data_IF_035547173919
#
_entry.id   IF_035547173919
#
_cell.length_a   1.000
_cell.length_b   1.000
_cell.length_c   1.000
_cell.angle_alpha   90.00
_cell.angle_beta   90.00
_cell.angle_gamma   90.00
#
_symmetry.space_group_name_H-M   'P 1'
#
loop_
_entity.id
_entity.type
_entity.pdbx_description
1 polymer ?
#
# COMPACT_ATOMS: atom_id res chain seq x y z
N UNK A 1 11.06 6.45 2.21
CA UNK A 1 10.95 7.68 3.74
C UNK A 1 12.67 7.79 3.40
N UNK A 2 13.61 6.92 3.70
CA UNK A 2 14.85 7.32 3.54
C UNK A 2 15.75 8.20 2.73
N UNK A 3 15.23 8.93 1.65
CA UNK A 3 15.85 10.15 0.64
C UNK A 3 14.34 11.39 1.17
N UNK A 4 13.48 11.63 1.97
CA UNK A 4 12.75 12.35 1.87
C UNK A 4 12.73 13.11 3.81
N UNK A 5 13.29 12.18 4.12
CA UNK A 5 13.22 12.43 5.88
C UNK A 5 14.11 13.35 6.06
N UNK A 6 15.97 13.12 5.32
CA UNK A 6 16.92 14.64 6.03
C UNK A 6 16.11 15.76 5.22
N UNK A 7 15.43 15.63 4.45
CA UNK A 7 14.56 17.20 3.78
C UNK A 7 13.40 17.68 4.48
N UNK A 8 12.84 17.13 5.27
CA UNK A 8 12.07 17.11 5.89
C UNK A 8 11.78 18.15 6.83
N UNK A 9 10.74 19.49 7.01
CA UNK A 9 11.50 20.84 7.89
C UNK A 9 9.92 20.48 8.80
N UNK A 10 10.13 21.91 9.42
CA UNK A 10 9.27 21.67 10.69
C UNK A 10 9.12 20.76 11.87
N UNK A 11 8.50 21.32 13.20
CA UNK A 11 8.90 20.25 14.51
C UNK A 11 7.33 19.99 14.98
N UNK A 12 7.50 19.46 15.91
CA UNK A 12 6.08 18.83 16.91
C UNK A 12 5.31 18.40 16.33
N UNK A 13 5.66 17.17 15.03
CA UNK A 13 4.68 16.09 14.43
C UNK A 13 4.16 16.84 12.75
N UNK A 14 4.60 17.97 12.59
CA UNK A 14 3.82 18.76 11.35
C UNK A 14 5.02 18.83 10.38
N UNK A 15 5.95 17.84 10.23
CA UNK A 15 6.99 17.47 9.33
C UNK A 15 6.80 17.35 7.76
N UNK A 16 7.10 18.50 6.81
CA UNK A 16 6.56 17.90 5.54
C UNK A 16 8.26 18.01 4.54
N UNK A 17 7.50 17.75 3.58
CA UNK A 17 8.84 17.84 2.72
C UNK A 17 8.56 18.74 1.68
N UNK A 18 9.43 20.01 1.34
CA UNK A 18 8.99 21.13 0.91
C UNK A 18 9.29 20.77 -0.44
N UNK A 19 8.25 21.66 -1.23
CA UNK A 19 7.68 21.86 -2.48
C UNK A 19 9.11 21.50 -3.25
N UNK A 20 9.82 22.50 -3.14
CA UNK A 20 10.97 22.42 -4.36
C UNK A 20 12.09 21.49 -4.03
N UNK A 21 11.64 20.73 -2.95
CA UNK A 21 12.60 19.05 -3.00
C UNK A 21 12.32 17.92 -3.99
N UNK A 22 10.95 18.14 -3.70
CA UNK A 22 9.80 17.57 -5.00
C UNK A 22 9.70 17.59 -6.19
N UNK A 23 10.18 19.10 -6.35
CA UNK A 23 10.21 19.33 -7.88
C UNK A 23 11.44 19.26 -8.72
N UNK A 24 12.64 19.28 -7.38
CA UNK A 24 14.25 18.86 -7.92
C UNK A 24 14.64 17.48 -7.97
N UNK A 25 13.40 16.59 -7.81
CA UNK A 25 13.66 15.03 -7.33
C UNK A 25 13.47 14.49 -8.63
N UNK A 26 14.75 13.60 -9.23
CA UNK A 26 14.66 13.42 -10.27
C UNK A 26 14.24 11.80 -10.29
N UNK A 27 13.73 11.25 -11.28
CA UNK A 27 12.68 9.94 -11.46
C UNK A 27 13.27 9.93 -12.96
N UNK A 28 13.39 8.32 -13.13
CA UNK A 28 14.04 7.39 -14.03
C UNK A 28 12.30 7.77 -15.06
N UNK A 29 12.78 8.71 -16.65
CA UNK A 29 11.77 8.73 -17.76
C UNK A 29 11.44 7.60 -18.76
N UNK A 30 11.45 6.55 -18.36
CA UNK A 30 11.18 5.74 -19.38
C UNK A 30 10.55 6.03 -20.81
N UNK A 31 10.34 5.17 -21.78
CA UNK A 31 9.32 5.60 -22.79
C UNK A 31 7.83 5.17 -22.52
N UNK A 32 6.76 5.49 -22.60
CA UNK A 32 5.64 5.42 -22.62
C UNK A 32 4.80 4.58 -22.58
N UNK A 33 5.44 3.43 -23.57
CA UNK A 33 5.19 2.09 -23.62
C UNK A 33 5.44 1.44 -22.23
N UNK A 34 6.34 1.43 -22.49
CA UNK A 34 7.39 0.92 -20.99
C UNK A 34 6.67 1.30 -20.02
N UNK A 35 6.38 2.55 -19.38
CA UNK A 35 5.82 3.11 -18.30
C UNK A 35 4.36 2.22 -18.17
N UNK A 36 3.69 2.17 -19.07
CA UNK A 36 2.23 1.46 -19.38
C UNK A 36 2.91 -0.05 -18.80
N UNK A 37 3.52 -1.04 -19.53
CA UNK A 37 3.97 -2.28 -19.03
C UNK A 37 4.27 -2.26 -17.51
N UNK A 38 4.89 -1.27 -17.50
CA UNK A 38 5.30 -1.30 -15.76
C UNK A 38 4.18 -1.25 -14.67
N UNK A 39 2.83 0.25 -15.42
CA UNK A 39 1.83 -0.21 -14.48
C UNK A 39 0.79 -0.87 -14.69
N UNK A 40 0.33 -1.81 -16.01
CA UNK A 40 -0.17 -2.85 -15.64
C UNK A 40 0.11 -4.21 -15.21
N UNK A 41 1.42 -4.20 -15.18
CA UNK A 41 2.02 -5.24 -14.34
C UNK A 41 1.60 -5.39 -12.34
N UNK A 42 1.74 -3.81 -11.63
CA UNK A 42 1.98 -3.83 -10.85
C UNK A 42 0.25 -3.35 -10.13
N UNK A 43 -0.49 -2.73 -11.18
CA UNK A 43 -2.13 -3.39 -10.95
C UNK A 43 -2.65 -4.82 -10.95
N UNK A 44 -2.06 -5.50 -12.25
CA UNK A 44 -2.76 -6.84 -11.38
C UNK A 44 -1.44 -7.24 -10.56
N UNK A 45 -0.59 -7.64 -10.48
CA UNK A 45 -0.31 -7.82 -8.74
C UNK A 45 -1.26 -7.21 -7.58
N UNK A 46 -1.45 -5.90 -7.39
CA UNK A 46 -2.51 -4.90 -6.38
C UNK A 46 -3.92 -5.82 -6.27
N UNK A 47 -4.25 -6.25 -7.50
CA UNK A 47 -5.23 -6.97 -7.84
C UNK A 47 -5.24 -8.00 -6.98
N UNK A 48 -4.49 -9.15 -7.28
CA UNK A 48 -4.58 -10.16 -6.60
C UNK A 48 -4.21 -10.05 -5.11
N UNK A 49 -3.23 -9.08 -4.69
CA UNK A 49 -3.31 -8.87 -2.95
C UNK A 49 -4.18 -8.54 -2.62
N UNK A 50 -5.49 -7.35 -2.93
CA UNK A 50 -6.72 -7.08 -2.81
C UNK A 50 -7.49 -8.10 -2.45
N UNK A 51 -7.13 -9.31 -3.45
CA UNK A 51 -8.74 -10.62 -3.48
C UNK A 51 -8.06 -11.45 -2.24
N UNK A 52 -6.69 -11.15 -2.13
CA UNK A 52 -6.49 -12.45 -1.06
C UNK A 52 -6.73 -11.75 0.62
N UNK A 53 -6.17 -10.77 0.36
CA UNK A 53 -6.97 -9.46 2.04
C UNK A 53 -8.33 -9.82 2.39
N UNK A 54 -9.35 -9.55 1.14
CA UNK A 54 -10.83 -10.52 1.37
C UNK A 54 -11.07 -11.74 1.68
N UNK A 55 -10.24 -12.68 0.91
CA UNK A 55 -10.62 -13.76 1.29
C UNK A 55 -10.02 -14.29 2.72
N UNK A 56 -9.05 -13.59 2.98
CA UNK A 56 -8.70 -13.64 4.97
C UNK A 56 -9.44 -13.55 5.27
N UNK A 57 -10.43 -12.41 5.57
CA UNK A 57 -10.86 -11.69 6.24
C UNK A 57 -12.34 -12.49 6.41
N UNK A 58 -12.43 -13.17 5.13
CA UNK A 58 -13.71 -14.23 4.91
C UNK A 58 -13.15 -15.75 5.48
N UNK A 59 -11.93 -15.85 6.07
CA UNK A 59 -11.70 -17.01 6.29
C UNK A 59 -11.70 -16.70 7.90
N UNK A 60 -11.10 -15.61 8.49
CA UNK A 60 -11.30 -15.19 9.90
C UNK A 60 -12.72 -15.26 10.62
N UNK A 61 -13.33 -14.98 9.73
CA UNK A 61 -15.10 -14.77 10.05
C UNK A 61 -15.62 -16.22 10.22
N UNK A 62 -15.18 -17.40 9.26
CA UNK A 62 -15.26 -18.77 9.15
C UNK A 62 -15.21 -19.29 10.00
N UNK A 63 -14.10 -18.92 10.69
CA UNK A 63 -13.08 -19.89 11.37
C UNK A 63 -13.43 -19.04 12.88
N UNK A 64 -13.93 -18.15 13.12
CA UNK A 64 -14.53 -17.16 14.48
C UNK A 64 -15.83 -17.95 14.36
N UNK A 65 -17.15 -18.14 13.36
CA UNK A 65 -18.34 -18.66 13.48
C UNK A 65 -17.85 -20.28 13.87
N UNK A 66 -17.11 -21.48 13.47
CA UNK A 66 -16.92 -22.29 13.89
C UNK A 66 -16.12 -22.61 14.81
N UNK A 67 -15.63 -21.43 16.00
CA UNK A 67 -14.99 -21.76 17.27
C UNK A 67 -16.42 -21.04 18.08
N UNK A 68 -17.32 -20.50 17.88
CA UNK A 68 -18.74 -20.32 18.26
C UNK A 68 -19.24 -21.53 18.60
N UNK A 69 -19.95 -21.99 17.68
CA UNK A 69 -20.50 -23.44 17.00
C UNK A 69 -19.67 -24.33 17.97
N UNK A 70 -18.53 -24.46 17.97
CA UNK A 70 -18.10 -25.68 18.71
C UNK A 70 -17.97 -25.35 20.18
N UNK A 71 -18.03 -24.19 20.56
CA UNK A 71 -17.98 -23.79 22.21
C UNK A 71 -19.75 -23.55 22.92
N UNK A 72 -20.25 -23.22 21.99
CA UNK A 72 -21.93 -23.28 22.47
C UNK A 72 -22.60 -21.97 22.71
N UNK A 73 -21.39 -20.90 22.07
CA UNK A 73 -21.48 -19.53 22.25
C UNK A 73 -22.67 -19.09 21.08
N UNK A 74 -23.53 -18.50 21.46
CA UNK A 74 -24.75 -17.70 20.96
C UNK A 74 -24.42 -16.95 19.44
#
# INVERSE_FOLDING_TARGET
>A
RAWASPQMTGTGGLQRVPRAVVESYQIPLPPLATQQAIVAEIEAEQALVAANRELIARFEQKTQATLARVWGEP
#
